data_IF_258683596637
#
_entry.id   IF_258683596637
#
_cell.length_a   1.000
_cell.length_b   1.000
_cell.length_c   1.000
_cell.angle_alpha   90.00
_cell.angle_beta   90.00
_cell.angle_gamma   90.00
#
_symmetry.space_group_name_H-M   'P 1'
#
loop_
_entity.id
_entity.type
_entity.pdbx_description
1 polymer ?
#
# COMPACT_ATOMS: atom_id res chain seq x y z
N UNK A 1 -27.65 9.67 46.29
CA UNK A 1 -27.78 10.56 45.10
C UNK A 1 -26.74 10.90 44.43
N UNK A 2 -25.82 10.41 43.50
CA UNK A 2 -25.17 11.20 42.31
C UNK A 2 -24.62 9.84 41.35
N UNK A 3 -24.90 10.76 40.05
CA UNK A 3 -25.78 9.46 38.72
C UNK A 3 -24.57 8.76 38.32
N UNK A 4 -24.77 7.69 38.07
CA UNK A 4 -24.13 6.89 37.05
C UNK A 4 -24.08 7.09 35.57
N UNK A 5 -23.14 7.76 34.91
CA UNK A 5 -22.98 7.78 33.61
C UNK A 5 -22.56 6.55 32.99
N UNK A 6 -22.94 5.80 32.28
CA UNK A 6 -22.91 4.70 31.76
C UNK A 6 -22.70 5.18 29.95
N UNK A 7 -21.07 4.97 29.98
CA UNK A 7 -20.48 4.96 28.35
C UNK A 7 -21.80 4.43 27.81
N UNK A 8 -22.39 4.47 26.64
CA UNK A 8 -23.29 4.01 25.51
C UNK A 8 -22.06 3.69 24.34
N UNK A 9 -21.69 2.49 24.23
CA UNK A 9 -20.69 1.95 23.29
C UNK A 9 -21.49 1.82 21.75
N UNK A 10 -21.85 2.71 21.56
CA UNK A 10 -22.48 3.00 19.43
C UNK A 10 -21.74 1.61 19.21
N UNK A 11 -22.25 0.60 19.54
CA UNK A 11 -22.08 -0.21 18.17
C UNK A 11 -22.27 -0.21 17.39
N UNK A 12 -21.60 0.49 15.65
CA UNK A 12 -22.30 0.11 14.48
C UNK A 12 -22.27 -1.22 14.30
N UNK A 13 -23.48 -2.10 14.39
CA UNK A 13 -23.75 -3.03 13.73
C UNK A 13 -23.78 -3.00 12.36
N UNK A 14 -23.02 -3.11 11.35
CA UNK A 14 -22.68 -3.48 9.95
C UNK A 14 -23.07 -5.10 9.63
N UNK A 15 -24.79 -5.09 10.10
CA UNK A 15 -25.48 -6.11 9.36
C UNK A 15 -25.77 -6.44 7.94
N UNK A 16 -24.53 -6.63 7.20
CA UNK A 16 -24.26 -7.15 6.21
C UNK A 16 -25.08 -8.34 5.55
N UNK A 17 -26.38 -8.28 5.27
CA UNK A 17 -27.63 -9.68 5.18
C UNK A 17 -26.63 -10.09 3.77
N UNK A 18 -25.78 -11.29 3.39
CA UNK A 18 -25.18 -12.17 2.22
C UNK A 18 -26.90 -12.56 1.54
N UNK A 19 -26.59 -11.58 0.62
CA UNK A 19 -27.48 -12.53 -0.30
C UNK A 19 -27.15 -11.96 -2.08
N UNK A 20 -26.41 -13.22 -2.07
CA UNK A 20 -26.02 -13.18 -3.92
C UNK A 20 -27.18 -12.80 -4.31
N UNK A 21 -27.24 -12.40 -5.56
CA UNK A 21 -27.23 -11.65 -7.09
C UNK A 21 -28.22 -10.38 -6.80
N UNK A 22 -27.14 -9.84 -8.07
CA UNK A 22 -28.48 -8.79 -8.69
C UNK A 22 -28.00 -7.49 -8.41
N UNK A 23 -27.67 -6.70 -9.53
CA UNK A 23 -27.60 -4.95 -9.70
C UNK A 23 -29.22 -4.86 -9.47
N UNK A 24 -29.23 -4.24 -8.10
CA UNK A 24 -30.66 -3.43 -7.90
C UNK A 24 -30.27 -3.12 -6.07
N UNK A 25 -29.11 -2.73 -5.90
CA UNK A 25 -29.38 -1.26 -4.97
C UNK A 25 -29.93 -0.72 -5.47
N UNK A 26 -30.95 0.19 -4.31
CA UNK A 26 -31.52 1.41 -5.31
C UNK A 26 -30.54 2.70 -5.21
N UNK A 27 -30.26 3.38 -6.31
CA UNK A 27 -29.38 4.54 -6.77
C UNK A 27 -29.72 5.51 -5.97
N UNK A 28 -31.09 5.98 -5.88
CA UNK A 28 -32.18 6.82 -4.73
C UNK A 28 -31.98 6.30 -3.40
N UNK A 29 -31.34 6.76 -2.58
CA UNK A 29 -31.84 6.62 -1.16
C UNK A 29 -32.91 7.36 -0.34
N UNK A 30 -33.90 6.54 0.19
CA UNK A 30 -35.16 7.55 1.30
C UNK A 30 -34.32 7.67 2.28
N UNK A 31 -35.36 8.10 2.82
CA UNK A 31 -34.69 8.71 4.94
C UNK A 31 -33.38 9.25 4.66
N UNK A 32 -32.82 8.98 6.29
CA UNK A 32 -31.44 9.65 6.95
C UNK A 32 -30.49 9.24 5.55
N UNK A 33 -30.57 8.21 4.82
CA UNK A 33 -29.73 7.40 4.09
C UNK A 33 -28.81 8.43 2.97
N UNK A 34 -27.73 8.38 3.02
CA UNK A 34 -26.48 9.37 1.75
C UNK A 34 -25.28 8.29 1.50
N UNK A 35 -25.63 8.57 0.23
CA UNK A 35 -23.84 8.08 -0.54
C UNK A 35 -22.87 9.26 -0.39
N UNK A 36 -21.70 9.07 0.52
CA UNK A 36 -20.70 10.07 0.57
C UNK A 36 -20.07 9.71 -0.65
N UNK A 37 -19.87 11.11 -1.54
CA UNK A 37 -19.59 11.32 -2.78
C UNK A 37 -18.20 11.17 -2.58
N UNK A 38 -17.06 10.49 -2.52
CA UNK A 38 -15.59 10.76 -2.45
C UNK A 38 -14.69 11.75 -3.64
N UNK A 39 -15.20 11.04 -4.87
CA UNK A 39 -14.53 11.88 -6.43
C UNK A 39 -15.52 11.98 -7.48
N UNK A 40 -15.63 11.80 -8.40
CA UNK A 40 -15.85 12.20 -9.87
C UNK A 40 -14.91 12.09 -10.81
N UNK A 41 -14.88 11.10 -11.91
CA UNK A 41 -14.33 11.02 -12.80
C UNK A 41 -14.93 10.89 -14.29
N UNK A 42 -14.04 11.38 -15.30
CA UNK A 42 -14.69 11.64 -16.93
C UNK A 42 -14.45 9.86 -17.17
N UNK A 43 -13.36 9.02 -17.13
CA UNK A 43 -12.88 8.08 -17.18
C UNK A 43 -13.83 7.06 -16.40
N UNK A 44 -14.16 5.54 -17.10
CA UNK A 44 -14.83 4.34 -15.84
C UNK A 44 -13.62 3.84 -15.39
N UNK A 45 -12.35 3.38 -15.81
CA UNK A 45 -11.12 2.70 -15.59
C UNK A 45 -10.52 3.51 -14.53
N UNK A 46 -10.49 4.70 -14.55
CA UNK A 46 -9.66 5.64 -13.53
C UNK A 46 -10.76 5.45 -12.24
N UNK A 47 -11.98 5.58 -12.30
CA UNK A 47 -13.10 5.57 -11.00
C UNK A 47 -12.92 4.43 -10.71
N UNK A 48 -13.05 3.15 -11.30
CA UNK A 48 -12.93 1.53 -10.73
C UNK A 48 -11.47 1.76 -10.24
N UNK A 49 -10.80 1.97 -10.57
CA UNK A 49 -9.23 2.22 -9.93
C UNK A 49 -9.01 2.80 -8.39
N UNK A 50 -9.46 3.85 -8.30
CA UNK A 50 -10.02 4.73 -7.23
C UNK A 50 -10.59 4.08 -6.33
N UNK A 51 -11.78 3.37 -6.69
CA UNK A 51 -12.69 2.48 -6.03
C UNK A 51 -12.38 1.68 -5.31
N UNK A 52 -10.99 1.08 -5.90
CA UNK A 52 -10.24 -0.61 -5.39
C UNK A 52 -9.48 -0.13 -4.52
N UNK A 53 -9.06 1.22 -5.08
CA UNK A 53 -7.85 1.86 -3.46
C UNK A 53 -8.69 2.45 -2.38
N UNK A 54 -9.73 3.24 -2.25
CA UNK A 54 -10.49 3.16 -1.26
C UNK A 54 -11.30 1.55 -0.42
N UNK A 55 -11.50 0.86 -1.62
CA UNK A 55 -12.03 -0.51 -1.07
C UNK A 55 -11.06 -1.26 -0.15
N UNK A 56 -9.41 -1.23 -0.47
CA UNK A 56 -8.38 -1.32 0.09
C UNK A 56 -8.94 -1.07 2.10
N UNK A 57 -9.23 -0.17 2.44
CA UNK A 57 -9.48 0.76 3.59
C UNK A 57 -10.66 0.15 4.15
N UNK A 58 -12.00 0.58 3.09
CA UNK A 58 -13.20 0.66 4.25
C UNK A 58 -14.20 0.05 2.81
N UNK A 59 -15.25 -1.03 3.22
CA UNK A 59 -16.14 -1.68 2.76
C UNK A 59 -16.91 -0.70 2.41
N UNK A 60 -17.52 -0.91 1.23
CA UNK A 60 -19.45 -0.79 0.77
C UNK A 60 -19.08 0.88 -0.43
N UNK A 61 -17.94 0.85 -0.93
CA UNK A 61 -16.99 1.56 -2.24
C UNK A 61 -17.78 1.20 -3.60
N UNK A 62 -18.55 1.93 -4.64
CA UNK A 62 -19.07 1.75 -5.32
C UNK A 62 -18.83 2.66 -6.23
N UNK A 63 -19.09 2.58 -7.88
CA UNK A 63 -19.19 3.47 -8.85
C UNK A 63 -20.34 3.39 -9.50
N UNK A 64 -21.21 4.76 -9.50
CA UNK A 64 -22.04 4.72 -10.16
C UNK A 64 -21.87 5.95 -11.54
N UNK A 65 -22.56 5.86 -12.86
CA UNK A 65 -22.64 6.37 -13.59
C UNK A 65 -23.64 7.60 -13.76
N UNK A 66 -23.08 8.92 -13.80
CA UNK A 66 -24.13 10.03 -13.46
C UNK A 66 -24.60 10.19 -14.84
N UNK A 67 -26.23 10.83 -14.61
CA UNK A 67 -26.69 11.30 -15.97
C UNK A 67 -26.32 12.43 -17.08
N UNK A 68 -25.14 12.81 -16.01
CA UNK A 68 -24.46 13.44 -17.09
C UNK A 68 -22.92 12.78 -17.80
N UNK A 69 -22.77 11.52 -17.65
CA UNK A 69 -21.67 10.90 -18.49
C UNK A 69 -20.38 10.42 -17.50
N UNK A 70 -20.53 11.43 -16.42
CA UNK A 70 -19.38 11.34 -15.33
C UNK A 70 -19.52 9.65 -14.25
N UNK A 71 -18.28 9.16 -13.79
CA UNK A 71 -18.46 7.90 -13.04
C UNK A 71 -18.35 8.63 -11.34
N UNK A 72 -19.41 8.61 -10.30
CA UNK A 72 -19.34 8.71 -9.24
C UNK A 72 -18.65 7.86 -8.78
N UNK A 73 -17.40 7.97 -7.55
CA UNK A 73 -17.02 6.79 -6.83
C UNK A 73 -17.75 7.52 -5.37
N UNK A 74 -18.60 6.50 -4.57
CA UNK A 74 -18.89 6.76 -3.82
C UNK A 74 -19.03 5.89 -2.52
N UNK A 75 -19.45 6.28 -0.94
CA UNK A 75 -19.29 5.22 0.06
C UNK A 75 -21.21 5.32 0.35
N UNK A 76 -21.31 3.70 0.58
CA UNK A 76 -22.87 3.77 1.42
C UNK A 76 -23.54 2.83 1.25
N UNK A 77 -24.82 2.77 1.00
CA UNK A 77 -25.02 3.66 1.87
C UNK A 77 -24.56 3.86 3.51
N UNK A 78 -24.92 5.10 3.79
CA UNK A 78 -24.32 5.53 5.44
C UNK A 78 -25.93 6.22 5.97
N UNK A 79 -26.43 6.18 7.38
CA UNK A 79 -27.24 6.68 7.71
C UNK A 79 -26.86 8.16 8.80
N UNK A 80 -25.85 9.13 7.89
CA UNK A 80 -25.84 10.47 8.12
C UNK A 80 -26.39 11.58 7.51
N UNK A 81 -26.69 12.68 8.68
CA UNK A 81 -27.65 13.76 8.59
C UNK A 81 -26.49 14.76 8.09
N UNK A 82 -24.80 15.14 8.27
CA UNK A 82 -23.94 15.47 7.58
C UNK A 82 -22.97 14.78 7.01
N UNK A 83 -21.93 15.92 6.87
CA UNK A 83 -20.76 15.18 5.75
C UNK A 83 -19.29 15.53 7.07
N UNK A 84 -20.03 16.13 7.39
CA UNK A 84 -19.00 16.38 9.30
C UNK A 84 -19.28 15.18 10.16
N UNK A 85 -20.22 14.48 9.94
CA UNK A 85 -20.60 13.22 11.01
C UNK A 85 -20.32 12.18 10.19
N UNK A 86 -20.21 11.93 8.71
CA UNK A 86 -19.58 11.05 8.03
C UNK A 86 -18.10 10.98 8.25
N UNK A 87 -17.40 12.30 8.25
CA UNK A 87 -16.17 12.38 8.53
C UNK A 87 -15.84 11.77 10.15
N UNK A 88 -16.76 11.86 10.69
CA UNK A 88 -15.95 11.33 12.21
C UNK A 88 -16.50 9.27 12.31
N UNK A 89 -17.31 9.42 11.36
CA UNK A 89 -17.64 7.65 11.65
C UNK A 89 -16.78 7.05 10.94
N UNK A 90 -16.59 7.96 9.35
CA UNK A 90 -15.23 7.44 8.84
C UNK A 90 -14.08 7.27 9.43
N UNK A 91 -13.51 8.22 10.15
CA UNK A 91 -12.16 7.82 11.37
C UNK A 91 -12.17 6.95 11.77
N UNK A 92 -10.80 6.27 11.56
CA UNK A 92 -9.70 5.97 11.41
C UNK A 92 -9.57 5.68 9.94
N UNK A 93 -10.59 4.81 9.39
CA UNK A 93 -10.28 3.70 8.69
C UNK A 93 -10.42 4.97 7.05
N UNK A 94 -10.88 6.06 6.75
CA UNK A 94 -11.15 6.85 5.42
C UNK A 94 -11.53 8.23 6.47
N UNK A 95 -10.35 9.31 5.89
CA UNK A 95 -10.06 10.08 6.21
C UNK A 95 -11.14 11.05 4.55
N UNK A 96 -12.08 11.89 4.53
CA UNK A 96 -12.70 12.15 3.66
C UNK A 96 -11.50 13.16 2.95
N UNK A 97 -11.65 13.76 1.74
CA UNK A 97 -11.13 14.86 1.46
C UNK A 97 -12.02 16.25 1.94
N UNK A 98 -11.61 17.38 1.31
CA UNK A 98 -12.34 18.57 1.47
C UNK A 98 -13.60 18.34 1.07
N UNK A 99 -13.50 18.26 -0.17
CA UNK A 99 -14.56 18.39 -0.99
C UNK A 99 -15.33 17.30 -1.61
N UNK A 100 -15.23 16.17 -0.69
CA UNK A 100 -16.32 15.42 -0.18
C UNK A 100 -17.89 15.61 0.31
N UNK A 101 -18.51 15.45 -0.41
CA UNK A 101 -20.17 15.32 -0.23
C UNK A 101 -21.15 14.60 -0.14
N UNK A 102 -22.63 14.75 0.72
CA UNK A 102 -23.53 13.66 0.57
C UNK A 102 -24.59 14.03 -0.47
N UNK A 103 -24.85 12.86 -1.07
CA UNK A 103 -26.02 12.83 -2.39
C UNK A 103 -26.93 11.88 -2.09
N UNK A 104 -28.30 11.98 -2.11
CA UNK A 104 -29.12 10.90 -2.45
C UNK A 104 -29.24 10.07 -3.80
N UNK A 105 -28.68 10.20 -4.38
CA UNK A 105 -28.14 9.74 -6.07
C UNK A 105 -29.62 9.92 -6.99
N UNK A 106 -29.75 11.24 -6.36
CA UNK A 106 -30.91 11.45 -7.96
C UNK A 106 -30.43 11.50 -8.87
N UNK A 107 -28.90 11.51 -9.28
CA UNK A 107 -28.12 11.69 -10.73
C UNK A 107 -27.90 10.90 -11.10
N UNK A 108 -28.27 10.03 -10.45
CA UNK A 108 -27.12 8.06 -11.03
C UNK A 108 -27.64 7.53 -11.74
N UNK A 109 -27.41 7.04 -12.70
CA UNK A 109 -27.93 6.28 -14.29
C UNK A 109 -28.26 4.55 -13.52
N UNK A 110 -26.46 4.32 -13.90
CA UNK A 110 -26.13 3.01 -13.35
C UNK A 110 -25.32 2.94 -12.90
N UNK A 111 -25.50 1.22 -11.77
CA UNK A 111 -24.40 0.95 -10.99
C UNK A 111 -23.53 0.36 -12.05
N UNK A 112 -22.02 0.67 -11.67
CA UNK A 112 -21.10 0.28 -12.69
C UNK A 112 -19.75 -0.86 -12.09
N UNK A 113 -19.82 -0.51 -10.81
CA UNK A 113 -18.58 -1.43 -10.39
C UNK A 113 -18.84 -1.22 -8.27
N UNK A 114 -18.49 -1.98 -7.61
CA UNK A 114 -18.63 -3.05 -5.93
C UNK A 114 -17.45 -3.23 -5.78
N UNK A 115 -16.47 -2.22 -5.37
CA UNK A 115 -15.12 -2.71 -4.77
C UNK A 115 -15.66 -4.07 -4.08
N UNK A 116 -14.56 -4.88 -3.93
CA UNK A 116 -14.58 -6.05 -3.04
C UNK A 116 -14.25 -5.25 -1.70
N UNK A 117 -15.16 -6.12 -1.15
CA UNK A 117 -14.81 -5.85 0.85
C UNK A 117 -13.55 -5.46 1.07
N UNK A 118 -13.30 -4.74 2.48
CA UNK A 118 -11.82 -4.38 2.69
C UNK A 118 -11.39 -5.76 3.48
N UNK A 119 -10.04 -5.96 3.26
CA UNK A 119 -9.93 -7.15 3.75
C UNK A 119 -9.41 -6.55 5.34
N UNK A 120 -9.21 -5.27 5.74
CA UNK A 120 -9.27 -4.86 6.86
C UNK A 120 -10.45 -5.00 7.64
N UNK A 121 -10.67 -6.39 8.84
CA UNK A 121 -11.42 -7.08 9.46
C UNK A 121 -12.02 -5.62 10.47
N UNK A 122 -11.15 -5.83 11.43
CA UNK A 122 -11.03 -4.39 12.69
C UNK A 122 -9.41 -3.49 12.23
N UNK A 123 -9.88 -2.41 12.83
CA UNK A 123 -8.82 -1.52 13.45
C UNK A 123 -8.72 -1.29 14.77
N UNK A 124 -8.08 -0.43 15.41
CA UNK A 124 -7.48 0.61 16.15
C UNK A 124 -5.91 1.38 16.29
N UNK A 125 -5.90 2.24 16.54
CA UNK A 125 -5.35 3.61 16.77
C UNK A 125 -4.86 4.07 18.09
N UNK A 126 -3.51 3.66 18.55
CA UNK A 126 -2.72 5.03 19.51
C UNK A 126 -2.27 5.87 19.06
N UNK A 127 -2.74 7.07 19.67
CA UNK A 127 -2.74 8.41 19.93
C UNK A 127 -2.13 9.09 20.38
N UNK A 128 -1.06 8.32 21.39
CA UNK A 128 0.10 8.75 22.07
C UNK A 128 -0.37 9.09 23.75
N UNK A 129 -1.52 8.87 23.79
CA UNK A 129 -2.28 9.13 25.30
C UNK A 129 -3.18 8.04 25.99
N UNK A 130 -3.75 7.43 25.80
CA UNK A 130 -4.67 6.32 26.51
C UNK A 130 -4.07 4.85 25.68
N UNK A 131 -4.02 4.10 25.97
CA UNK A 131 -4.13 2.73 25.70
C UNK A 131 -5.48 2.48 24.91
N UNK A 132 -5.22 1.77 23.93
CA UNK A 132 -6.20 1.43 22.77
C UNK A 132 -6.82 0.09 22.47
N UNK A 133 -7.84 -0.20 22.22
CA UNK A 133 -8.18 -2.00 22.62
C UNK A 133 -9.21 -2.15 21.27
N UNK A 134 -9.23 -3.39 21.07
CA UNK A 134 -9.63 -3.88 19.83
C UNK A 134 -9.86 -5.29 19.83
N UNK A 135 -11.25 -5.68 19.54
CA UNK A 135 -11.07 -7.08 19.49
C UNK A 135 -11.90 -7.50 18.10
N UNK A 136 -11.78 -8.86 17.61
CA UNK A 136 -12.00 -9.52 16.25
C UNK A 136 -11.70 -10.72 16.86
N UNK A 137 -12.90 -11.98 16.50
CA UNK A 137 -13.20 -13.00 16.15
C UNK A 137 -11.92 -14.23 17.40
N UNK A 138 -12.67 -13.41 18.48
CA UNK A 138 -11.90 -13.46 20.08
C UNK A 138 -10.23 -13.19 20.22
N UNK A 139 -9.75 -12.77 19.07
CA UNK A 139 -8.76 -12.09 19.26
C UNK A 139 -8.67 -10.49 19.93
N UNK A 140 -7.98 -10.41 21.15
CA UNK A 140 -8.30 -8.96 21.30
C UNK A 140 -6.48 -8.26 21.44
N UNK A 141 -6.84 -7.11 21.54
CA UNK A 141 -5.50 -6.20 21.24
C UNK A 141 -5.30 -5.09 22.32
N UNK A 142 -4.41 -4.64 22.28
CA UNK A 142 -3.93 -3.38 23.62
C UNK A 142 -2.58 -2.81 22.64
N UNK A 143 -3.04 -1.46 22.07
CA UNK A 143 -1.95 -1.25 22.18
C UNK A 143 -1.54 0.28 22.94
N UNK A 144 -0.35 0.78 23.11
CA UNK A 144 0.18 1.51 24.15
C UNK A 144 1.46 1.53 23.57
N UNK A 145 2.32 2.07 24.79
CA UNK A 145 4.07 2.48 24.37
C UNK A 145 4.73 1.81 25.62
N UNK A 146 6.02 2.04 25.73
CA UNK A 146 6.86 1.27 26.79
C UNK A 146 7.78 2.96 26.61
N UNK A 147 8.32 3.72 27.43
CA UNK A 147 9.18 4.75 27.96
C UNK A 147 10.73 3.97 27.92
N UNK A 148 11.35 4.02 27.26
CA UNK A 148 12.84 4.08 27.41
C UNK A 148 13.63 4.66 29.27
N UNK A 149 14.88 5.22 29.12
CA UNK A 149 15.58 5.46 30.24
C UNK A 149 15.85 6.71 29.78
N UNK A 150 15.64 7.56 29.00
CA UNK A 150 15.42 8.50 28.28
C UNK A 150 14.78 9.40 28.06
N UNK A 151 13.03 8.57 28.42
CA UNK A 151 11.91 8.97 27.96
C UNK A 151 11.59 9.41 26.42
N UNK A 152 12.34 8.28 25.42
CA UNK A 152 12.00 7.98 24.12
C UNK A 152 10.83 6.96 24.46
N UNK A 153 9.84 6.69 23.88
CA UNK A 153 8.63 5.92 23.41
C UNK A 153 8.28 5.00 22.47
N UNK A 154 8.56 3.93 22.75
CA UNK A 154 8.48 2.57 22.09
C UNK A 154 6.84 1.94 21.49
N UNK A 155 6.22 2.26 20.84
CA UNK A 155 4.82 1.25 20.38
C UNK A 155 4.80 0.17 20.90
N UNK A 156 3.42 -0.37 21.57
CA UNK A 156 3.45 -1.82 21.81
C UNK A 156 2.17 -2.37 21.71
N UNK A 157 2.18 -3.46 21.01
CA UNK A 157 1.18 -4.55 21.00
C UNK A 157 1.26 -5.50 21.79
N UNK A 158 -0.07 -5.97 22.83
CA UNK A 158 -0.47 -6.81 24.01
C UNK A 158 -1.38 -7.46 23.26
N UNK A 159 -1.55 -8.51 22.50
CA UNK A 159 -2.41 -9.48 22.54
C UNK A 159 -2.92 -10.74 23.52
N UNK A 160 -3.89 -10.57 23.15
CA UNK A 160 -4.82 -12.47 24.06
C UNK A 160 -5.06 -13.16 23.35
N UNK A 161 -5.20 -14.57 22.93
CA UNK A 161 -6.76 -15.37 22.65
C UNK A 161 -6.87 -16.52 23.79
N UNK A 162 -7.74 -16.65 24.36
CA UNK A 162 -8.03 -18.21 25.02
C UNK A 162 -6.95 -18.23 26.17
N UNK A 163 -6.62 -17.42 26.87
CA UNK A 163 -5.31 -17.53 27.47
C UNK A 163 -3.77 -17.38 27.49
N UNK A 164 -3.64 -17.33 25.75
CA UNK A 164 -2.62 -17.10 25.10
C UNK A 164 -2.49 -15.76 24.92
N UNK A 165 -0.93 -15.41 25.52
CA UNK A 165 -0.92 -13.92 25.45
C UNK A 165 0.39 -13.64 24.00
N UNK A 166 0.46 -13.12 23.46
CA UNK A 166 1.51 -11.82 22.51
C UNK A 166 2.30 -10.93 22.76
N UNK A 167 3.25 -10.28 22.15
CA UNK A 167 3.51 -9.25 22.94
C UNK A 167 4.62 -8.89 21.45
N UNK A 168 4.46 -7.75 20.61
CA UNK A 168 4.85 -6.87 19.94
C UNK A 168 5.66 -5.52 20.57
N UNK A 169 6.61 -5.18 19.88
CA UNK A 169 7.48 -3.77 20.32
C UNK A 169 7.95 -3.31 18.99
N UNK A 170 7.68 -2.35 18.81
CA UNK A 170 8.74 -1.59 17.34
C UNK A 170 9.63 -0.29 18.27
N UNK A 171 10.97 -0.64 18.04
CA UNK A 171 11.98 -0.08 18.44
C UNK A 171 12.50 1.06 17.52
N UNK A 172 12.12 0.56 16.38
CA UNK A 172 12.84 1.51 15.71
C UNK A 172 12.34 2.81 15.78
N UNK A 173 13.54 3.66 15.56
CA UNK A 173 12.97 4.97 15.53
C UNK A 173 11.84 5.65 16.84
N UNK A 174 12.27 4.86 18.09
CA UNK A 174 11.55 5.84 19.04
C UNK A 174 10.84 7.22 18.96
N UNK A 175 9.67 7.41 19.22
CA UNK A 175 9.21 9.03 19.40
C UNK A 175 10.00 9.27 20.77
N UNK A 176 10.87 10.87 20.70
CA UNK A 176 11.55 11.60 21.44
C UNK A 176 10.75 11.95 22.38
N UNK A 177 11.14 12.37 23.69
CA UNK A 177 10.21 12.52 24.81
C UNK A 177 9.68 13.69 24.44
N UNK A 178 8.55 13.94 24.59
CA UNK A 178 7.53 15.02 23.90
C UNK A 178 7.05 14.92 23.16
N UNK A 179 7.81 14.03 21.66
CA UNK A 179 6.78 13.50 20.31
C UNK A 179 5.86 12.96 20.50
N UNK A 180 4.84 13.57 19.69
CA UNK A 180 3.54 12.73 19.69
C UNK A 180 3.73 11.97 18.57
N UNK A 181 2.96 10.66 18.57
CA UNK A 181 3.16 9.65 17.61
C UNK A 181 1.80 8.78 17.40
N UNK A 182 1.75 8.13 16.61
CA UNK A 182 0.70 7.36 16.60
C UNK A 182 1.40 5.48 15.87
N UNK A 183 0.53 4.70 16.67
CA UNK A 183 0.70 3.69 16.06
C UNK A 183 -1.29 2.71 15.66
N UNK A 184 -1.08 1.92 14.97
CA UNK A 184 -2.07 1.15 14.53
C UNK A 184 -2.08 -0.16 14.34
N UNK A 185 -3.34 -1.11 14.93
CA UNK A 185 -3.05 -2.43 14.70
C UNK A 185 -4.64 -2.78 13.65
N UNK A 186 -4.18 -3.12 12.62
CA UNK A 186 -5.58 -4.48 11.85
C UNK A 186 -5.68 -5.53 12.07
N UNK A 187 -6.49 -5.90 12.24
CA UNK A 187 -6.82 -7.67 11.90
C UNK A 187 -7.31 -7.54 10.64
N UNK A 188 -6.81 -8.78 9.99
CA UNK A 188 -6.58 -8.92 8.53
C UNK A 188 -6.29 -10.89 8.21
N UNK A 189 -6.86 -11.33 7.65
CA UNK A 189 -6.96 -12.75 7.04
C UNK A 189 -6.02 -13.17 6.24
N UNK A 190 -4.64 -12.69 6.32
CA UNK A 190 -3.32 -12.98 5.22
C UNK A 190 -2.96 -14.29 5.22
N UNK A 191 -3.29 -15.53 6.03
CA UNK A 191 -3.14 -16.71 6.19
C UNK A 191 -4.45 -17.50 6.36
N UNK A 192 -5.47 -17.83 4.78
CA UNK A 192 -6.45 -18.71 5.64
C UNK A 192 -6.40 -19.63 6.16
N UNK A 193 -4.96 -20.39 6.32
CA UNK A 193 -4.81 -21.45 7.12
C UNK A 193 -4.91 -21.58 8.81
N UNK A 194 -4.64 -20.58 9.40
CA UNK A 194 -4.00 -19.54 10.45
C UNK A 194 -5.48 -19.64 10.99
N UNK A 195 -5.89 -20.62 12.46
CA UNK A 195 -6.80 -20.95 13.05
C UNK A 195 -7.62 -19.28 13.67
N UNK A 196 -6.69 -18.20 13.33
CA UNK A 196 -7.12 -17.04 13.84
C UNK A 196 -6.73 -15.78 12.59
N UNK A 197 -7.17 -14.84 12.47
CA UNK A 197 -6.65 -13.58 11.82
C UNK A 197 -5.64 -12.72 12.38
N UNK A 198 -5.01 -12.50 11.54
CA UNK A 198 -3.63 -11.67 11.81
C UNK A 198 -3.67 -10.25 12.03
N UNK A 199 -2.71 -9.81 12.99
CA UNK A 199 -2.69 -8.44 13.50
C UNK A 199 -1.41 -7.93 13.28
N UNK A 200 -1.52 -7.23 11.76
CA UNK A 200 -0.65 -6.03 11.21
C UNK A 200 -0.41 -4.94 12.37
N UNK A 201 0.52 -4.61 13.10
CA UNK A 201 1.04 -3.50 13.94
C UNK A 201 1.87 -2.83 13.23
N UNK A 202 1.33 -1.53 12.72
CA UNK A 202 2.31 -0.87 12.48
C UNK A 202 3.02 0.63 12.76
N UNK A 203 4.29 1.35 12.73
CA UNK A 203 4.03 2.56 13.69
C UNK A 203 4.40 3.47 12.41
N UNK A 204 3.85 4.82 12.12
CA UNK A 204 4.66 5.55 11.36
C UNK A 204 5.69 6.55 12.42
N UNK A 205 6.90 6.45 12.42
CA UNK A 205 7.49 7.76 12.88
C UNK A 205 7.92 9.11 12.27
N UNK A 206 7.36 9.54 11.48
CA UNK A 206 7.24 10.81 10.90
C UNK A 206 8.28 11.11 10.29
N UNK A 207 8.16 12.33 9.53
CA UNK A 207 9.14 12.83 8.75
C UNK A 207 8.91 12.68 7.18
N UNK A 208 9.12 13.47 6.02
CA UNK A 208 8.36 14.25 5.30
C UNK A 208 8.34 13.00 4.16
N UNK A 209 9.63 11.92 4.04
CA UNK A 209 9.46 11.14 3.62
C UNK A 209 10.00 9.38 4.18
N UNK A 210 9.77 9.95 5.55
CA UNK A 210 10.15 8.56 6.34
C UNK A 210 9.04 7.82 6.75
N UNK A 211 8.83 6.64 7.71
CA UNK A 211 8.98 5.56 7.27
C UNK A 211 7.67 4.80 8.29
N UNK A 212 6.79 3.68 7.70
CA UNK A 212 6.34 2.80 8.41
C UNK A 212 6.60 1.61 8.60
N UNK A 213 7.11 1.29 9.75
CA UNK A 213 7.44 0.01 10.39
C UNK A 213 6.30 -0.65 10.78
N UNK A 214 6.36 -2.21 10.57
CA UNK A 214 5.23 -3.27 10.83
C UNK A 214 5.62 -4.69 11.53
N UNK A 215 5.26 -5.06 12.20
CA UNK A 215 5.14 -6.64 12.74
C UNK A 215 4.01 -6.97 12.68
N UNK A 216 3.77 -8.42 12.39
CA UNK A 216 2.70 -9.19 11.71
C UNK A 216 2.43 -10.32 13.01
N UNK A 217 1.36 -9.97 14.06
CA UNK A 217 1.52 -11.56 14.87
C UNK A 217 0.85 -12.90 14.23
N UNK A 218 0.68 -13.60 14.17
CA UNK A 218 0.32 -14.78 13.49
C UNK A 218 0.14 -16.10 14.45
N UNK A 219 -0.92 -16.91 14.50
CA UNK A 219 -1.26 -17.84 15.14
C UNK A 219 -1.07 -19.58 14.21
N UNK A 220 0.28 -19.71 14.72
CA UNK A 220 0.09 -21.40 14.24
C UNK A 220 -1.01 -22.10 14.31
N UNK A 221 -0.99 -23.19 13.80
CA UNK A 221 -1.85 -24.41 14.11
C UNK A 221 -1.55 -25.11 15.58
N UNK A 222 -0.66 -24.67 16.07
CA UNK A 222 -0.56 -25.18 17.37
C UNK A 222 -1.14 -24.15 18.52
N UNK A 223 -1.70 -23.06 18.24
CA UNK A 223 -2.07 -21.89 19.33
C UNK A 223 -1.22 -21.27 19.66
N UNK A 224 -0.10 -21.64 19.40
CA UNK A 224 1.36 -20.37 19.96
C UNK A 224 1.09 -19.36 18.78
N UNK A 225 1.59 -18.09 19.26
CA UNK A 225 1.72 -17.02 18.41
C UNK A 225 2.97 -16.38 18.12
N UNK A 226 3.34 -16.02 16.83
CA UNK A 226 4.33 -15.55 16.14
C UNK A 226 4.47 -14.22 15.94
N UNK A 227 5.52 -13.61 16.21
CA UNK A 227 5.92 -12.26 15.67
C UNK A 227 6.52 -11.79 14.52
N UNK A 228 5.71 -11.47 13.49
CA UNK A 228 6.92 -11.56 12.06
C UNK A 228 7.29 -9.87 11.94
N UNK A 229 8.61 -9.84 11.79
CA UNK A 229 9.10 -8.24 10.92
C UNK A 229 8.17 -8.56 9.63
N UNK A 230 7.81 -7.35 9.21
CA UNK A 230 7.48 -6.53 7.85
C UNK A 230 8.67 -5.71 7.55
N UNK A 231 8.76 -5.61 6.29
CA UNK A 231 9.63 -4.48 5.86
C UNK A 231 9.72 -2.87 6.58
N UNK A 232 10.63 -2.14 6.71
CA UNK A 232 10.63 -0.94 6.79
C UNK A 232 10.23 -0.37 5.50
N UNK A 233 8.89 0.31 5.70
CA UNK A 233 8.44 0.89 3.99
C UNK A 233 8.11 2.17 4.18
N UNK A 234 8.15 3.44 3.01
CA UNK A 234 8.53 4.49 3.18
C UNK A 234 6.90 4.65 2.98
N UNK A 235 6.05 5.94 3.55
CA UNK A 235 4.65 6.82 3.86
C UNK A 235 4.12 5.18 4.75
N UNK A 236 2.94 4.94 4.03
CA UNK A 236 1.85 4.16 4.90
C UNK A 236 2.01 2.87 5.48
N UNK A 237 3.63 2.40 5.01
CA UNK A 237 3.29 0.94 4.84
C UNK A 237 3.23 0.06 3.67
N UNK A 238 2.21 -1.12 4.45
CA UNK A 238 1.93 -2.49 3.44
C UNK A 238 0.25 -1.92 3.21
N UNK A 239 0.18 -1.76 1.81
CA UNK A 239 -1.63 -2.24 1.11
C UNK A 239 -1.84 -3.28 1.40
N UNK A 240 -3.20 -3.80 1.59
CA UNK A 240 -3.77 -5.41 1.42
C UNK A 240 -4.59 -5.11 0.54
N UNK A 241 -4.62 -6.54 -0.38
CA UNK A 241 -5.56 -6.65 -1.17
C UNK A 241 -5.72 -8.36 -1.64
N UNK A 242 -6.54 -9.26 -1.76
CA UNK A 242 -6.90 -10.92 -2.03
C UNK A 242 -6.66 -10.28 -3.42
N UNK A 243 -5.53 -10.66 -4.32
CA UNK A 243 -5.33 -9.89 -5.78
C UNK A 243 -5.85 -11.07 -7.27
N UNK A 244 -5.70 -12.03 -6.23
CA UNK A 244 -6.06 -13.25 -6.92
C UNK A 244 -7.33 -14.05 -6.69
N UNK A 245 -8.15 -13.72 -5.61
CA UNK A 245 -8.92 -14.40 -4.99
C UNK A 245 -9.46 -15.79 -4.41
N UNK A 246 -7.94 -15.98 -3.89
CA UNK A 246 -7.63 -17.27 -3.33
C UNK A 246 -8.09 -17.08 -1.45
N UNK A 247 -8.31 -15.90 -1.29
CA UNK A 247 -8.81 -15.39 0.24
C UNK A 247 -7.58 -15.77 1.31
N UNK A 248 -6.68 -15.64 0.46
CA UNK A 248 -5.05 -15.08 1.33
C UNK A 248 -5.16 -13.66 0.96
N UNK A 249 -4.96 -12.69 1.77
CA UNK A 249 -4.61 -11.39 1.56
C UNK A 249 -3.35 -11.20 1.33
N UNK A 250 -2.41 -10.50 0.80
CA UNK A 250 -1.55 -9.99 -0.17
C UNK A 250 -1.03 -8.95 0.54
N UNK A 251 0.37 -8.48 1.17
CA UNK A 251 0.67 -7.32 1.41
C UNK A 251 1.66 -6.94 0.15
N UNK A 252 0.72 -5.59 -0.06
CA UNK A 252 1.31 -5.08 -1.44
C UNK A 252 2.60 -3.71 -0.46
N UNK A 253 3.02 -3.76 -1.41
CA UNK A 253 4.52 -2.36 -1.53
C UNK A 253 4.83 -2.36 -2.53
N UNK A 254 6.08 -1.11 -2.20
CA UNK A 254 6.52 -0.47 -3.44
C UNK A 254 8.55 -1.54 -2.89
N UNK A 255 9.07 -1.72 -3.83
CA UNK A 255 10.68 -1.77 -3.94
C UNK A 255 11.47 -0.30 -3.61
N UNK A 256 11.23 -0.08 -2.10
CA UNK A 256 11.84 0.93 -1.45
C UNK A 256 13.81 1.09 -1.78
N UNK A 257 14.07 0.15 -2.40
CA UNK A 257 15.37 0.18 -2.94
C UNK A 257 15.84 1.23 -4.21
N UNK A 258 14.73 1.52 -4.60
CA UNK A 258 14.50 2.74 -5.64
C UNK A 258 14.76 3.93 -5.32
N UNK A 259 14.05 4.12 -4.08
CA UNK A 259 14.17 5.32 -3.68
C UNK A 259 15.27 6.34 -3.23
N UNK A 260 15.66 7.42 -3.88
CA UNK A 260 17.00 7.71 -3.35
C UNK A 260 17.85 6.87 -4.28
N UNK A 261 17.76 6.10 -5.35
CA UNK A 261 18.60 5.03 -5.97
C UNK A 261 19.58 5.75 -7.17
N UNK A 262 18.60 7.03 -7.70
CA UNK A 262 18.45 7.09 -9.35
C UNK A 262 17.90 8.54 -9.07
N UNK A 263 17.21 8.57 -8.29
CA UNK A 263 17.20 10.43 -8.59
C UNK A 263 16.42 10.74 -6.66
N UNK A 264 16.12 12.25 -6.68
CA UNK A 264 15.84 12.60 -5.42
C UNK A 264 14.16 11.56 -4.87
N UNK A 265 13.94 11.57 -3.72
CA UNK A 265 12.65 10.70 -3.58
C UNK A 265 11.48 11.13 -4.11
N UNK A 266 11.20 12.63 -4.77
CA UNK A 266 9.87 12.84 -5.37
C UNK A 266 10.27 12.81 -6.91
N UNK A 267 11.12 12.34 -6.96
CA UNK A 267 11.27 12.42 -8.52
C UNK A 267 11.55 10.56 -9.11
N UNK A 268 11.51 9.73 -7.68
CA UNK A 268 12.06 8.66 -7.78
C UNK A 268 10.55 7.86 -7.74
N UNK A 269 10.49 6.73 -8.62
CA UNK A 269 9.72 5.75 -9.32
C UNK A 269 10.26 4.33 -8.86
N UNK A 270 9.07 3.55 -8.31
CA UNK A 270 9.59 2.26 -7.70
C UNK A 270 8.81 0.85 -8.31
N UNK A 271 9.10 -0.05 -8.34
CA UNK A 271 8.48 -1.33 -8.89
C UNK A 271 7.07 -2.04 -7.68
N UNK A 272 6.12 -2.64 -8.13
CA UNK A 272 5.04 -3.24 -7.07
C UNK A 272 5.90 -4.15 -6.62
N UNK A 273 5.65 -4.83 -5.36
CA UNK A 273 6.36 -5.91 -4.32
C UNK A 273 5.01 -6.27 -3.93
N UNK A 274 4.66 -7.59 -3.76
CA UNK A 274 3.36 -8.48 -3.41
C UNK A 274 4.23 -9.64 -2.04
N UNK A 275 4.08 -9.65 -1.14
CA UNK A 275 4.10 -10.73 -0.17
C UNK A 275 2.92 -11.47 0.06
N UNK A 276 3.35 -12.77 0.58
CA UNK A 276 1.69 -13.41 1.35
C UNK A 276 2.32 -14.29 2.44
N UNK A 277 1.50 -13.99 3.43
CA UNK A 277 1.88 -14.91 4.81
C UNK A 277 1.64 -16.49 4.62
N UNK A 278 2.57 -17.19 5.01
CA UNK A 278 2.19 -18.53 4.88
C UNK A 278 2.73 -19.64 6.42
N UNK A 279 2.26 -19.74 7.34
CA UNK A 279 2.34 -20.01 8.83
C UNK A 279 3.37 -18.64 9.08
N UNK A 280 4.41 -19.27 9.71
CA UNK A 280 5.38 -17.65 10.02
C UNK A 280 6.46 -17.38 9.32
N UNK A 281 5.99 -17.05 7.77
CA UNK A 281 6.91 -16.73 6.73
C UNK A 281 6.38 -15.38 5.90
N UNK A 282 6.90 -14.69 5.86
CA UNK A 282 6.11 -13.61 4.61
C UNK A 282 6.83 -14.24 3.24
N UNK A 283 6.60 -14.67 2.28
CA UNK A 283 7.58 -14.97 1.05
C UNK A 283 6.55 -13.69 0.40
N UNK A 284 7.63 -13.17 -0.72
CA UNK A 284 7.92 -12.24 -1.96
C UNK A 284 7.22 -13.36 -2.92
N UNK A 285 6.08 -12.69 -3.31
CA UNK A 285 5.39 -13.88 -4.56
C UNK A 285 4.91 -12.90 -5.66
N UNK A 286 5.50 -11.70 -5.52
CA UNK A 286 5.35 -10.90 -6.51
C UNK A 286 5.71 -11.14 -8.11
N UNK A 287 6.45 -12.27 -8.28
CA UNK A 287 6.57 -12.72 -10.04
C UNK A 287 5.59 -14.18 -10.42
N UNK A 288 4.72 -14.33 -9.07
CA UNK A 288 3.59 -15.73 -9.41
C UNK A 288 2.61 -15.27 -10.25
N UNK A 289 2.34 -16.00 -11.11
CA UNK A 289 1.02 -15.72 -12.14
C UNK A 289 -0.04 -15.13 -11.77
N UNK A 290 -0.79 -15.32 -10.49
CA UNK A 290 -1.77 -14.54 -10.00
C UNK A 290 -1.42 -13.17 -9.61
N UNK A 291 -0.23 -12.92 -9.34
CA UNK A 291 0.08 -11.34 -9.45
C UNK A 291 0.08 -10.58 -10.86
N UNK A 292 0.20 -11.16 -11.73
CA UNK A 292 0.22 -10.71 -13.20
C UNK A 292 -0.42 -9.56 -13.22
N UNK A 293 -1.87 -9.57 -13.38
CA UNK A 293 -3.18 -8.63 -13.20
C UNK A 293 -2.84 -7.74 -12.46
N UNK A 294 -2.20 -7.37 -11.17
CA UNK A 294 -1.83 -6.74 -10.23
C UNK A 294 -0.36 -5.79 -10.87
N UNK A 295 0.78 -6.78 -11.53
CA UNK A 295 1.42 -5.98 -11.76
C UNK A 295 1.35 -5.10 -13.09
N UNK A 296 0.69 -5.92 -13.92
CA UNK A 296 -0.02 -4.87 -15.44
C UNK A 296 -0.62 -3.91 -14.91
N UNK A 297 -1.26 -3.79 -14.06
CA UNK A 297 -2.27 -2.40 -13.62
C UNK A 297 -1.27 -1.57 -13.12
N UNK A 298 -0.57 -2.03 -12.19
CA UNK A 298 0.74 -1.36 -11.57
C UNK A 298 1.63 -0.24 -12.74
N UNK A 299 1.99 -1.26 -13.65
CA UNK A 299 2.20 -0.52 -14.53
C UNK A 299 1.88 0.43 -15.87
N UNK A 300 0.68 -0.30 -15.66
CA UNK A 300 -0.40 0.91 -17.11
C UNK A 300 -0.50 2.20 -16.02
N UNK A 301 -0.50 2.12 -14.69
CA UNK A 301 -0.73 3.62 -13.91
C UNK A 301 0.48 4.21 -13.79
N UNK A 302 1.48 3.60 -13.77
CA UNK A 302 3.16 4.29 -13.94
C UNK A 302 3.20 4.97 -15.12
N UNK A 303 2.45 4.14 -16.69
CA UNK A 303 2.59 4.79 -17.89
C UNK A 303 1.28 5.66 -18.05
N UNK A 304 0.54 5.61 -17.18
CA UNK A 304 -0.53 6.63 -17.72
C UNK A 304 0.14 8.11 -17.03
N UNK A 305 0.57 8.02 -15.61
CA UNK A 305 1.17 9.50 -15.28
C UNK A 305 2.18 9.95 -16.16
N UNK A 306 2.98 9.48 -16.56
CA UNK A 306 3.94 9.90 -18.31
C UNK A 306 3.19 10.08 -19.47
N UNK A 307 1.74 9.26 -19.24
CA UNK A 307 1.11 10.49 -20.93
C UNK A 307 0.76 11.61 -20.18
N UNK A 308 0.24 11.53 -18.88
CA UNK A 308 -0.41 13.20 -18.50
C UNK A 308 1.54 14.64 -17.88
N UNK A 309 2.49 13.38 -17.92
CA UNK A 309 3.81 14.40 -17.55
C UNK A 309 4.87 13.53 -18.79
N UNK A 310 4.64 13.57 -20.01
CA UNK A 310 5.76 13.06 -21.22
C UNK A 310 7.40 13.35 -20.42
N UNK A 311 7.34 14.22 -19.81
CA UNK A 311 8.72 15.19 -19.19
C UNK A 311 9.43 13.75 -18.16
N UNK A 312 8.79 12.71 -17.91
CA UNK A 312 9.26 11.39 -17.06
C UNK A 312 9.75 10.67 -17.86
N UNK A 313 9.47 10.54 -19.00
CA UNK A 313 10.48 9.69 -19.99
C UNK A 313 11.89 10.05 -20.20
N UNK A 314 12.13 11.01 -19.85
CA UNK A 314 13.60 11.72 -19.29
C UNK A 314 14.35 11.84 -18.34
N UNK A 315 13.56 11.10 -17.45
CA UNK A 315 14.40 11.30 -16.15
C UNK A 315 14.69 10.06 -15.64
N UNK A 316 15.88 9.91 -14.93
CA UNK A 316 16.36 8.66 -14.57
C UNK A 316 15.64 7.72 -13.40
N UNK A 317 15.10 8.49 -12.24
CA UNK A 317 13.98 8.35 -11.13
C UNK A 317 13.15 7.06 -12.08
N UNK A 318 12.44 8.14 -12.95
CA UNK A 318 11.05 6.73 -13.70
C UNK A 318 11.45 5.79 -14.65
N UNK A 319 12.68 6.20 -15.50
CA UNK A 319 13.35 4.94 -16.08
C UNK A 319 13.65 4.03 -15.16
N UNK A 320 14.27 4.11 -14.07
CA UNK A 320 15.01 2.96 -13.10
C UNK A 320 13.46 2.17 -12.69
N UNK A 321 12.51 2.81 -11.89
CA UNK A 321 11.54 2.24 -11.52
C UNK A 321 10.70 0.95 -12.84
N UNK A 322 10.54 2.06 -13.46
CA UNK A 322 9.58 1.09 -14.85
C UNK A 322 10.39 0.41 -15.70
N UNK A 323 11.64 0.34 -16.05
CA UNK A 323 12.43 -0.36 -16.31
C UNK A 323 12.59 -1.76 -15.30
N UNK A 324 12.36 -1.66 -14.25
CA UNK A 324 12.29 -2.88 -13.27
C UNK A 324 10.63 -3.31 -13.14
N UNK A 325 9.63 -2.53 -13.43
CA UNK A 325 8.33 -2.93 -13.47
C UNK A 325 8.40 -3.85 -14.50
N UNK A 326 8.80 -3.32 -16.10
CA UNK A 326 8.37 -4.02 -17.33
C UNK A 326 9.36 -5.07 -17.05
N UNK A 327 10.35 -5.40 -16.47
CA UNK A 327 11.33 -6.38 -15.72
C UNK A 327 10.23 -7.77 -15.46
N UNK A 328 9.66 -7.40 -14.58
CA UNK A 328 8.70 -8.34 -13.96
C UNK A 328 7.58 -8.59 -14.96
N UNK A 329 7.50 -8.03 -15.62
CA UNK A 329 6.49 -9.07 -16.54
C UNK A 329 7.51 -9.16 -17.95
N UNK A 330 8.41 -9.58 -17.51
CA UNK A 330 9.20 -10.93 -18.91
C UNK A 330 9.77 -9.68 -19.99
N UNK A 331 9.52 -7.93 -19.98
CA UNK A 331 9.22 -6.84 -21.20
C UNK A 331 10.96 -6.31 -20.52
N UNK A 332 11.64 -6.55 -20.22
CA UNK A 332 12.91 -6.39 -20.09
C UNK A 332 14.05 -5.58 -20.95
N UNK A 333 13.93 -6.14 -22.40
CA UNK A 333 14.90 -6.31 -23.29
C UNK A 333 14.52 -4.45 -24.25
N UNK A 334 12.86 -4.30 -24.28
CA UNK A 334 12.08 -3.86 -24.74
C UNK A 334 12.74 -2.60 -23.98
N UNK A 335 12.56 -2.53 -22.74
CA UNK A 335 12.04 -1.55 -21.91
C UNK A 335 13.57 -1.03 -21.89
N UNK A 336 14.60 -1.46 -21.35
CA UNK A 336 16.22 -1.24 -21.47
C UNK A 336 16.44 -0.84 -22.48
N UNK A 337 15.94 -0.86 -24.04
CA UNK A 337 16.35 -0.19 -25.30
C UNK A 337 15.94 1.17 -25.09
N UNK A 338 14.62 1.68 -24.60
CA UNK A 338 13.75 2.77 -24.20
C UNK A 338 14.63 3.37 -24.00
N UNK A 339 15.09 2.75 -22.67
CA UNK A 339 15.91 3.93 -21.58
C UNK A 339 16.90 4.05 -22.27
N UNK A 340 18.15 3.55 -22.81
CA UNK A 340 19.12 3.45 -23.38
C UNK A 340 18.92 4.88 -24.39
N UNK A 341 17.60 5.08 -25.10
CA UNK A 341 17.66 5.93 -25.81
C UNK A 341 17.11 7.26 -25.14
N UNK A 342 16.34 7.42 -23.76
CA UNK A 342 15.84 8.44 -22.95
C UNK A 342 16.79 8.80 -22.02
N UNK A 343 17.39 8.16 -21.05
CA UNK A 343 17.66 8.51 -20.09
C UNK A 343 18.79 9.63 -19.87
N UNK A 344 18.61 10.57 -18.73
CA UNK A 344 19.31 11.69 -18.68
C UNK A 344 20.77 11.77 -18.61
N UNK A 345 21.51 11.88 -19.44
CA UNK A 345 22.77 11.52 -19.70
C UNK A 345 24.07 13.18 -18.70
N UNK A 346 23.13 13.63 -18.62
CA UNK A 346 23.67 14.95 -17.71
C UNK A 346 23.22 15.15 -16.31
N UNK A 347 22.88 14.37 -15.83
CA UNK A 347 21.87 14.12 -14.50
C UNK A 347 23.18 14.27 -13.68
N UNK A 348 23.94 15.33 -12.89
CA UNK A 348 24.67 15.30 -11.82
C UNK A 348 24.19 14.61 -10.36
N UNK A 349 22.91 13.88 -10.41
CA UNK A 349 22.97 12.67 -9.46
C UNK A 349 24.15 11.48 -9.37
N UNK A 350 24.61 11.98 -8.11
CA UNK A 350 25.98 10.77 -7.59
C UNK A 350 25.09 9.07 -7.74
N UNK A 351 26.02 8.67 -8.58
CA UNK A 351 25.94 7.04 -8.97
C UNK A 351 27.24 6.65 -8.97
N UNK A 352 27.82 5.53 -7.86
CA UNK A 352 29.09 5.57 -7.21
C UNK A 352 28.81 3.74 -7.24
N UNK A 353 30.05 2.79 -7.87
CA UNK A 353 30.49 2.16 -6.88
C UNK A 353 31.95 1.46 -6.59
N UNK A 354 32.16 0.71 -5.64
CA UNK A 354 33.38 0.39 -5.12
C UNK A 354 34.03 -0.27 -6.35
N UNK A 355 35.10 -0.01 -6.52
CA UNK A 355 36.37 -0.76 -6.72
C UNK A 355 36.86 -2.14 -6.46
N UNK A 356 36.37 -2.49 -5.13
CA UNK A 356 36.21 -3.78 -4.16
C UNK A 356 34.85 -4.09 -4.30
N UNK A 357 35.25 -5.54 -3.47
CA UNK A 357 34.02 -5.99 -3.97
C UNK A 357 33.41 -5.93 -2.25
N UNK A 358 33.25 -4.99 -1.56
CA UNK A 358 32.76 -4.34 -0.68
C UNK A 358 31.50 -2.92 -0.69
N UNK A 359 30.39 -3.03 0.21
CA UNK A 359 29.16 -2.23 -0.05
C UNK A 359 29.57 -0.42 -0.07
N UNK A 360 29.31 0.05 -0.45
CA UNK A 360 29.59 1.23 -0.82
C UNK A 360 29.77 2.25 0.32
N UNK A 361 29.08 2.46 1.65
CA UNK A 361 29.39 3.20 2.63
C UNK A 361 30.54 2.48 3.72
N UNK A 362 31.24 1.57 3.16
CA UNK A 362 32.58 0.91 3.50
C UNK A 362 33.76 0.87 2.67
N UNK A 363 33.46 1.37 1.53
CA UNK A 363 34.40 1.72 0.15
C UNK A 363 35.06 3.12 0.62
N UNK A 364 36.78 2.59 0.36
CA UNK A 364 37.29 4.10 0.83
C UNK A 364 36.95 4.97 -0.47
N UNK A 365 36.79 6.00 0.27
CA UNK A 365 36.62 7.37 -1.48
C UNK A 365 37.81 6.97 -2.33
N UNK A 366 38.90 6.61 -2.37
CA UNK A 366 39.88 6.74 -3.68
C UNK A 366 40.01 5.13 -4.33
N UNK A 367 38.91 4.73 -3.65
CA UNK A 367 38.27 3.31 -4.47
C UNK A 367 36.70 3.49 -5.04
N UNK A 368 36.51 4.64 -4.61
CA UNK A 368 34.60 4.82 -5.49
C UNK A 368 34.77 5.33 -6.71
N UNK A 369 34.24 4.78 -7.29
CA UNK A 369 34.44 5.34 -9.01
C UNK A 369 32.83 6.01 -9.67
N UNK A 370 32.53 6.79 -10.25
CA UNK A 370 31.73 7.08 -10.66
C UNK A 370 31.12 6.58 -11.86
N UNK A 371 29.74 6.09 -12.04
CA UNK A 371 29.46 4.89 -12.82
C UNK A 371 28.29 5.77 -14.12
N UNK A 372 27.62 5.56 -14.90
CA UNK A 372 26.58 5.42 -15.49
C UNK A 372 25.37 5.24 -15.35
N UNK A 373 24.03 6.17 -15.66
CA UNK A 373 23.06 5.36 -15.13
C UNK A 373 22.96 4.45 -15.78
N UNK A 374 22.69 4.00 -16.70
CA UNK A 374 22.16 2.25 -17.20
C UNK A 374 23.41 1.31 -16.48
N UNK A 375 24.31 2.05 -16.06
CA UNK A 375 25.71 0.82 -15.62
C UNK A 375 25.17 0.66 -14.14
N UNK A 376 24.41 1.64 -13.21
CA UNK A 376 24.05 1.35 -11.69
C UNK A 376 22.99 0.95 -11.82
N UNK A 377 22.14 1.19 -13.20
CA UNK A 377 20.47 0.52 -13.09
C UNK A 377 21.00 -0.89 -13.41
N UNK A 378 21.52 -1.25 -13.81
CA UNK A 378 22.09 -3.00 -14.21
C UNK A 378 22.34 -3.57 -13.21
N UNK A 379 23.57 -2.95 -12.54
CA UNK A 379 23.79 -3.71 -11.37
C UNK A 379 22.77 -3.49 -9.98
N UNK A 380 22.18 -2.73 -9.87
CA UNK A 380 20.64 -2.80 -8.50
C UNK A 380 19.70 -3.90 -9.63
N UNK A 381 19.62 -4.16 -10.63
CA UNK A 381 18.63 -4.83 -11.45
C UNK A 381 19.06 -6.41 -10.87
N UNK A 382 20.78 -6.68 -11.05
CA UNK A 382 21.18 -8.07 -10.74
C UNK A 382 20.70 -8.00 -9.34
N UNK A 383 21.19 -7.46 -8.58
CA UNK A 383 21.43 -7.41 -6.73
C UNK A 383 19.94 -7.67 -6.24
N UNK A 384 19.32 -6.81 -6.99
CA UNK A 384 17.46 -7.38 -6.68
C UNK A 384 16.69 -8.20 -7.05
N UNK A 385 17.04 -8.88 -8.40
CA UNK A 385 16.61 -9.74 -8.49
C UNK A 385 15.66 -9.93 -10.06
N UNK A 386 15.88 -8.69 -10.10
CA UNK A 386 14.45 -8.29 -11.77
C UNK A 386 15.41 -8.45 -13.09
N UNK A 387 16.58 -9.46 -13.28
CA UNK A 387 17.00 -10.09 -14.33
C UNK A 387 18.93 -10.60 -14.11
N UNK A 388 18.67 -12.20 -14.21
CA UNK A 388 19.85 -12.40 -14.38
C UNK A 388 20.69 -11.96 -14.28
N UNK A 389 21.85 -12.10 -13.99
CA UNK A 389 23.47 -11.88 -14.00
C UNK A 389 23.76 -11.52 -15.45
N UNK A 390 23.60 -12.95 -16.37
CA UNK A 390 24.10 -13.51 -17.48
C UNK A 390 22.99 -12.20 -18.73
N UNK A 391 21.68 -11.54 -18.27
CA UNK A 391 20.80 -10.79 -18.96
C UNK A 391 21.98 -10.04 -19.49
N UNK A 392 22.32 -9.82 -21.23
CA UNK A 392 22.87 -8.96 -21.34
C UNK A 392 22.08 -8.25 -22.75
N UNK A 393 21.81 -6.85 -22.44
CA UNK A 393 20.81 -6.66 -23.55
C UNK A 393 21.13 -6.96 -25.13
N UNK A 394 19.82 -7.59 -25.55
CA UNK A 394 20.11 -7.84 -27.20
C UNK A 394 20.70 -6.38 -27.57
N UNK A 395 21.37 -5.44 -28.19
CA UNK A 395 21.42 -4.58 -28.98
C UNK A 395 21.28 -5.08 -30.41
N UNK A 396 20.05 -5.16 -30.87
CA UNK A 396 20.16 -5.31 -32.75
C UNK A 396 20.78 -3.83 -33.06
N UNK A 397 22.02 -4.36 -33.61
CA UNK A 397 22.93 -3.21 -34.29
C UNK A 397 21.89 -3.53 -35.78
N UNK A 398 20.97 -2.60 -35.74
CA UNK A 398 20.48 -2.40 -37.49
C UNK A 398 21.94 -1.76 -38.23
N UNK A 399 22.58 -2.29 -38.28
CA UNK A 399 23.62 -2.40 -39.54
C UNK A 399 22.69 -1.72 -40.87
N UNK A 400 22.23 -0.11 -40.86
CA UNK A 400 22.31 0.22 -42.69
C UNK A 400 22.86 -0.74 -43.87
N UNK A 401 22.13 -1.45 -44.65
CA UNK A 401 22.56 -2.19 -46.05
C UNK A 401 22.42 -1.01 -46.66
N UNK A 402 23.02 -0.45 -46.90
CA UNK A 402 23.10 0.67 -48.10
C UNK A 402 22.72 -0.18 -49.32
N UNK A 403 21.88 0.26 -50.08
CA UNK A 403 22.54 -0.65 -51.43
C UNK A 403 23.37 0.19 -52.28
N UNK A 404 24.57 -0.64 -53.08
CA UNK A 404 25.15 -0.27 -54.04
C UNK A 404 24.73 0.10 -55.14
N UNK A 405 24.78 0.57 -55.71
CA UNK A 405 24.80 1.31 -57.19
C UNK A 405 25.62 0.65 -58.02
#
# INVERSE_FOLDING_TARGET
MRKNLANAIVRAAFLFSCSGSGLAAGLRLEGGERWVVLTSKQDKAEAVEIARDYGRSISGVRVFRSNNGWFAVVLGPLAVGSIDKARNVLEPRLRLNADAYLSRGERYAEAVFDAPPSPILEMVEYKGERPAKASYEGVAVILDSLCDKEGNRSPTLRGETNGETFFARIDESPAVEGQTFSSRARFIRLDPHSPKPQVAFSYFWGGAHCCTVTRIATALESGKWRILAGETLDGDGYEYEDVDGDGSVELLSRDNSFLYAFDSYASSFAPPKAHRLSGDQLRDVTGEAGMRPYLQNQLARMEGWARQTPELWATNGFLAGWVAAKAQLGAFDDAWRRMLRSYDRKSEWPLEKCALAVELDKCPSAKRQKISFPEALRDHLVKRGYVPATASPKVEDRRDSSPSR
#
